data_IF_662668817196
#
_entry.id   IF_662668817196
#
_cell.length_a   1.000
_cell.length_b   1.000
_cell.length_c   1.000
_cell.angle_alpha   90.00
_cell.angle_beta   90.00
_cell.angle_gamma   90.00
#
_symmetry.space_group_name_H-M   'P 1'
#
loop_
_entity.id
_entity.type
_entity.pdbx_description
1 polymer ?
#
# COMPACT_ATOMS: atom_id res chain seq x y z
N UNK A 1 -32.47 61.99 12.93
CA UNK A 1 -32.64 60.63 13.46
C UNK A 1 -31.29 60.19 12.88
N UNK A 2 -29.90 59.54 13.41
CA UNK A 2 -28.78 58.65 13.91
C UNK A 2 -29.41 56.98 13.79
N UNK A 3 -29.68 56.32 12.29
CA UNK A 3 -29.72 55.23 12.56
C UNK A 3 -28.71 54.62 13.20
N UNK A 4 -29.10 54.00 14.60
CA UNK A 4 -27.53 52.98 14.86
C UNK A 4 -27.80 51.59 14.33
N UNK A 5 -27.14 50.97 13.78
CA UNK A 5 -26.99 50.02 13.31
C UNK A 5 -26.31 49.22 14.77
N UNK A 6 -27.16 48.01 14.32
CA UNK A 6 -27.08 46.68 15.66
C UNK A 6 -25.85 46.14 15.00
N UNK A 7 -24.95 46.19 15.57
CA UNK A 7 -23.46 45.67 15.81
C UNK A 7 -24.37 43.55 15.34
N UNK A 8 -24.01 43.16 14.36
CA UNK A 8 -23.93 41.77 14.62
C UNK A 8 -22.80 41.33 15.76
N UNK A 9 -23.46 40.26 16.73
CA UNK A 9 -21.84 40.17 17.52
C UNK A 9 -21.36 39.31 16.91
N UNK A 10 -20.43 39.34 17.27
CA UNK A 10 -19.03 38.87 16.66
C UNK A 10 -18.43 37.95 17.12
N UNK A 11 -19.16 36.14 16.71
CA UNK A 11 -19.41 35.28 17.37
C UNK A 11 -17.96 34.66 17.37
N UNK A 12 -17.28 35.02 16.19
CA UNK A 12 -15.71 34.35 15.39
C UNK A 12 -14.57 34.33 16.78
N UNK A 13 -14.73 35.73 17.16
CA UNK A 13 -13.64 36.16 18.01
C UNK A 13 -13.84 35.66 19.55
N UNK A 14 -14.72 35.47 19.52
CA UNK A 14 -15.43 34.78 21.17
C UNK A 14 -15.67 32.87 21.42
N UNK A 15 -15.03 32.76 20.34
CA UNK A 15 -14.49 31.87 20.28
C UNK A 15 -13.80 31.11 21.47
N UNK A 16 -13.54 30.05 22.13
CA UNK A 16 -12.39 29.25 22.82
C UNK A 16 -11.57 28.65 22.75
N UNK A 17 -10.31 28.83 22.98
CA UNK A 17 -9.01 28.57 22.07
C UNK A 17 -8.77 27.51 21.84
N UNK A 18 -9.32 26.24 22.25
CA UNK A 18 -9.80 24.93 21.86
C UNK A 18 -10.16 24.75 20.74
N UNK A 19 -11.32 25.50 20.32
CA UNK A 19 -12.68 25.08 19.44
C UNK A 19 -11.67 26.04 18.14
N UNK A 20 -10.88 27.45 19.01
CA UNK A 20 -10.10 27.83 17.26
C UNK A 20 -9.01 26.92 16.62
N UNK A 21 -8.24 26.06 17.95
CA UNK A 21 -6.95 25.29 17.33
C UNK A 21 -7.44 23.95 16.28
N UNK A 22 -8.65 23.57 16.87
CA UNK A 22 -9.59 22.54 16.33
C UNK A 22 -10.38 23.11 15.07
N UNK A 23 -10.75 24.73 14.60
CA UNK A 23 -10.67 25.10 13.36
C UNK A 23 -9.58 24.73 12.52
N UNK A 24 -8.28 25.60 13.09
CA UNK A 24 -7.29 25.66 12.66
C UNK A 24 -6.43 24.49 12.17
N UNK A 25 -6.97 23.13 12.69
CA UNK A 25 -6.33 21.91 12.62
C UNK A 25 -7.31 21.33 11.13
N UNK A 26 -8.24 21.78 10.88
CA UNK A 26 -8.78 21.35 9.60
C UNK A 26 -8.98 22.38 8.85
N UNK A 27 -8.14 23.30 8.56
CA UNK A 27 -7.60 24.03 7.23
C UNK A 27 -6.62 23.90 6.81
N UNK A 28 -6.32 24.10 5.61
CA UNK A 28 -5.06 23.99 4.85
C UNK A 28 -4.04 25.32 5.19
N UNK A 29 -2.80 25.03 5.26
CA UNK A 29 -1.67 25.52 6.49
C UNK A 29 -1.66 26.92 5.81
N UNK A 30 -2.15 27.09 4.73
CA UNK A 30 -2.06 29.16 3.80
C UNK A 30 -3.56 29.63 4.28
N UNK A 31 -4.61 28.59 4.48
CA UNK A 31 -5.59 29.64 4.80
C UNK A 31 -5.94 30.08 6.44
N UNK A 32 -5.18 28.86 7.16
CA UNK A 32 -4.71 28.81 8.63
C UNK A 32 -3.91 30.26 8.94
N UNK A 33 -2.56 30.20 8.32
CA UNK A 33 -2.43 31.81 8.41
C UNK A 33 -2.63 32.56 8.11
N UNK A 34 -3.80 32.59 7.34
CA UNK A 34 -4.81 34.02 6.84
C UNK A 34 -5.54 34.49 8.05
N UNK A 35 -5.92 33.47 8.62
CA UNK A 35 -6.74 33.71 10.05
C UNK A 35 -5.88 34.84 11.24
N UNK A 36 -4.69 34.26 11.19
CA UNK A 36 -3.84 35.01 12.31
C UNK A 36 -3.85 37.00 11.72
N UNK A 37 -4.91 37.39 10.46
CA UNK A 37 -4.77 38.27 10.69
C UNK A 37 -6.31 39.18 11.16
N UNK A 38 -7.10 38.03 11.52
CA UNK A 38 -8.32 38.22 12.38
C UNK A 38 -8.55 38.89 13.90
N UNK A 39 -7.41 38.72 14.42
CA UNK A 39 -7.00 38.68 15.82
C UNK A 39 -5.91 38.33 16.17
N UNK A 40 -5.67 39.40 17.58
CA UNK A 40 -5.08 38.74 18.20
C UNK A 40 -4.84 37.12 19.23
N UNK A 41 -6.22 36.59 19.35
CA UNK A 41 -6.24 35.33 19.26
C UNK A 41 -5.75 34.21 18.36
N UNK A 42 -6.67 34.60 17.10
CA UNK A 42 -6.33 33.61 16.40
C UNK A 42 -4.73 34.02 15.61
N UNK A 43 -3.93 34.66 16.04
CA UNK A 43 -2.62 35.28 15.59
C UNK A 43 -1.90 34.31 16.72
N UNK A 44 -2.48 34.05 17.78
CA UNK A 44 -1.45 33.04 19.37
C UNK A 44 -2.10 31.94 18.81
N UNK A 45 -3.54 31.68 18.37
CA UNK A 45 -3.96 30.03 18.26
C UNK A 45 -3.12 29.49 16.86
N UNK A 46 -2.60 30.44 16.17
CA UNK A 46 -1.68 30.06 14.63
C UNK A 46 -0.58 29.62 15.38
N UNK A 47 0.06 30.36 16.15
CA UNK A 47 1.16 29.93 16.69
C UNK A 47 1.45 29.06 17.31
N UNK A 48 0.53 28.26 18.11
CA UNK A 48 0.40 27.46 18.51
C UNK A 48 -0.45 26.07 18.66
N UNK A 49 -0.27 26.02 16.71
CA UNK A 49 -0.88 25.17 16.07
C UNK A 49 0.59 24.02 15.57
N UNK A 50 0.03 23.07 16.16
CA UNK A 50 1.15 21.70 16.23
C UNK A 50 1.25 21.17 15.13
N UNK A 51 0.47 21.24 14.03
CA UNK A 51 0.03 20.73 12.74
C UNK A 51 0.48 21.31 11.75
N UNK A 52 1.27 20.92 10.34
CA UNK A 52 1.71 21.44 9.42
C UNK A 52 1.83 20.91 8.16
N UNK A 53 0.90 20.93 7.40
CA UNK A 53 0.70 20.22 5.83
C UNK A 53 1.08 20.82 4.95
N UNK A 54 1.94 21.07 4.61
CA UNK A 54 2.17 21.76 3.04
C UNK A 54 2.13 20.52 2.03
N UNK A 55 0.87 20.68 1.12
CA UNK A 55 0.95 20.03 0.36
C UNK A 55 0.97 20.88 -1.24
N UNK A 56 0.32 20.20 -1.93
CA UNK A 56 -0.05 20.72 -3.61
C UNK A 56 -0.97 21.94 -4.00
N UNK A 57 -1.84 22.10 -2.52
CA UNK A 57 -2.87 23.49 -2.54
C UNK A 57 -2.10 24.65 -1.96
N UNK A 58 -0.75 24.02 -1.28
CA UNK A 58 0.55 25.43 -0.47
C UNK A 58 0.89 26.19 -1.24
N UNK A 59 1.60 25.09 -2.63
CA UNK A 59 2.34 25.58 -3.86
C UNK A 59 2.38 24.36 -4.30
N UNK A 60 2.96 24.94 -5.64
CA UNK A 60 3.73 23.98 -6.78
C UNK A 60 4.79 24.92 -7.41
N UNK A 61 5.74 24.01 -7.26
CA UNK A 61 6.93 24.32 -8.51
C UNK A 61 6.85 24.58 -9.61
N UNK A 62 6.59 25.36 -10.49
CA UNK A 62 6.31 25.30 -11.92
C UNK A 62 7.76 24.39 -12.53
N UNK A 63 7.78 24.20 -13.43
CA UNK A 63 9.02 23.37 -13.93
C UNK A 63 9.31 25.11 -14.98
N UNK A 64 8.89 25.14 -15.55
CA UNK A 64 8.69 26.42 -16.40
C UNK A 64 9.61 27.87 -15.70
N UNK A 65 10.84 28.34 -15.94
CA UNK A 65 10.93 29.43 -15.30
C UNK A 65 12.69 28.85 -13.90
N UNK A 66 12.57 29.92 -13.33
CA UNK A 66 13.72 30.05 -12.32
C UNK A 66 13.62 28.95 -11.52
N UNK A 67 13.41 27.40 -11.42
CA UNK A 67 13.36 26.78 -10.60
C UNK A 67 13.91 26.82 -8.85
N UNK A 68 15.52 27.19 -8.97
CA UNK A 68 15.95 27.97 -7.63
C UNK A 68 15.15 28.50 -7.14
N UNK A 69 14.31 30.00 -8.10
CA UNK A 69 14.02 31.10 -7.69
C UNK A 69 12.86 30.84 -6.43
N UNK A 70 11.95 30.25 -7.16
CA UNK A 70 10.48 29.52 -6.97
C UNK A 70 10.37 28.61 -5.44
N UNK A 71 11.53 27.45 -5.64
CA UNK A 71 12.10 26.75 -4.61
C UNK A 71 12.55 27.39 -3.19
N UNK A 72 13.23 28.32 -2.91
CA UNK A 72 13.69 29.51 -2.86
C UNK A 72 12.35 30.32 -1.52
N UNK A 73 11.95 30.86 -2.87
CA UNK A 73 10.30 31.31 -2.11
C UNK A 73 9.49 30.58 -1.38
N UNK A 74 9.29 29.45 -1.45
CA UNK A 74 8.54 27.84 -1.54
C UNK A 74 8.90 28.14 0.56
N UNK A 75 10.55 27.68 0.29
CA UNK A 75 10.91 27.48 1.30
C UNK A 75 11.38 28.95 2.59
N UNK A 76 10.95 29.79 1.85
CA UNK A 76 10.91 31.23 2.70
C UNK A 76 9.70 30.72 3.42
N UNK A 77 8.71 30.87 2.98
CA UNK A 77 7.20 30.76 3.07
C UNK A 77 6.99 29.57 4.41
N UNK A 78 7.65 28.18 3.98
CA UNK A 78 8.08 27.06 4.95
C UNK A 78 8.24 27.63 6.30
N UNK A 79 9.69 27.90 6.72
CA UNK A 79 10.62 28.38 7.75
C UNK A 79 9.54 29.69 8.10
N UNK A 80 9.02 30.66 7.24
CA UNK A 80 8.25 31.85 8.37
C UNK A 80 7.07 31.16 9.05
N UNK A 81 6.47 29.99 8.75
CA UNK A 81 5.74 29.75 8.68
C UNK A 81 6.09 29.19 10.75
N UNK A 82 7.48 27.82 10.21
CA UNK A 82 8.05 27.04 11.29
C UNK A 82 8.47 28.16 12.73
N UNK A 83 8.99 29.21 11.86
CA UNK A 83 9.70 30.11 13.08
C UNK A 83 8.63 31.31 13.74
N UNK A 84 7.25 31.17 13.24
CA UNK A 84 6.20 31.83 14.28
C UNK A 84 5.73 31.05 15.36
N UNK A 85 6.23 30.00 15.74
CA UNK A 85 6.37 28.98 16.56
C UNK A 85 6.45 28.43 18.02
N UNK A 86 6.48 29.28 18.86
CA UNK A 86 7.08 28.47 20.09
C UNK A 86 6.71 26.94 20.46
N UNK A 87 5.44 26.54 20.05
CA UNK A 87 5.26 25.07 20.40
C UNK A 87 5.88 24.43 19.99
N UNK A 88 5.70 22.90 20.29
CA UNK A 88 6.67 21.76 19.42
C UNK A 88 5.59 21.55 18.09
N UNK A 89 5.84 21.30 17.32
CA UNK A 89 5.53 20.60 16.01
C UNK A 89 5.03 19.22 15.97
N UNK A 90 4.24 18.69 16.42
CA UNK A 90 3.96 17.37 16.62
C UNK A 90 3.95 16.52 15.13
N UNK A 91 2.99 17.61 14.28
CA UNK A 91 3.07 16.75 12.85
C UNK A 91 3.32 17.55 11.74
N UNK A 92 4.19 17.14 11.01
CA UNK A 92 5.14 17.78 9.91
C UNK A 92 4.76 16.69 8.50
N UNK A 93 4.13 17.15 7.17
CA UNK A 93 4.13 16.77 5.98
C UNK A 93 4.35 18.06 4.77
N UNK A 94 5.26 17.47 4.54
CA UNK A 94 5.91 18.19 3.00
C UNK A 94 5.74 17.31 1.81
N UNK A 95 4.25 17.75 0.98
CA UNK A 95 3.54 17.22 -0.07
C UNK A 95 3.69 18.02 -1.30
N UNK A 96 5.09 18.51 -1.66
CA UNK A 96 5.39 19.80 -3.10
C UNK A 96 5.35 19.00 -3.82
N UNK A 97 4.62 19.22 -4.82
CA UNK A 97 5.31 18.40 -6.30
C UNK A 97 6.69 19.61 -6.91
N UNK A 98 7.59 18.86 -7.15
CA UNK A 98 8.29 19.86 -7.98
C UNK A 98 9.94 19.77 -7.17
N UNK A 99 9.85 19.37 -5.76
CA UNK A 99 10.74 19.10 -4.56
C UNK A 99 11.76 18.01 -4.87
N UNK A 100 11.94 17.56 -6.27
CA UNK A 100 12.83 16.03 -6.45
C UNK A 100 14.25 16.30 -6.06
N UNK A 101 14.74 17.80 -6.45
CA UNK A 101 16.17 18.03 -6.59
C UNK A 101 16.83 17.71 -5.17
N UNK A 102 17.91 17.66 -4.86
CA UNK A 102 18.80 18.06 -3.31
C UNK A 102 18.76 19.07 -3.57
N UNK A 103 18.92 19.31 -2.43
CA UNK A 103 18.62 21.64 -1.93
C UNK A 103 19.19 21.82 -0.95
N UNK A 104 20.00 22.30 -0.08
CA UNK A 104 20.64 22.67 1.23
C UNK A 104 18.98 23.17 1.83
N UNK A 105 18.33 23.88 1.15
CA UNK A 105 16.93 24.01 2.12
C UNK A 105 16.09 22.98 3.00
N UNK A 106 15.72 22.28 2.54
CA UNK A 106 15.27 21.11 2.62
C UNK A 106 16.37 19.73 3.94
N UNK A 107 17.85 20.23 3.55
CA UNK A 107 18.27 19.42 4.55
C UNK A 107 18.40 20.50 6.00
N UNK A 108 18.36 21.31 5.35
CA UNK A 108 18.33 22.47 7.08
C UNK A 108 16.42 22.63 7.50
N UNK A 109 15.95 22.15 6.47
CA UNK A 109 14.67 21.78 7.33
C UNK A 109 14.77 20.43 7.95
N UNK A 110 14.90 19.45 7.64
CA UNK A 110 14.97 17.89 8.25
C UNK A 110 15.61 18.22 9.26
N UNK A 111 16.67 18.89 9.27
CA UNK A 111 17.38 19.34 10.84
C UNK A 111 16.93 20.07 11.65
N UNK A 112 16.11 20.70 11.24
CA UNK A 112 15.07 21.79 12.22
C UNK A 112 14.10 20.75 12.40
N UNK A 113 13.23 20.10 11.92
CA UNK A 113 12.08 19.28 12.56
C UNK A 113 13.04 18.03 13.65
N UNK A 114 14.17 17.28 13.04
CA UNK A 114 14.82 16.75 14.15
C UNK A 114 14.82 17.54 15.54
N UNK A 115 15.19 18.31 15.88
CA UNK A 115 14.99 19.34 16.91
C UNK A 115 14.07 19.38 17.39
N UNK A 116 12.77 19.65 16.97
CA UNK A 116 11.46 20.21 17.92
C UNK A 116 10.61 18.97 17.71
N UNK A 117 11.15 17.97 18.13
CA UNK A 117 10.66 16.55 18.65
C UNK A 117 8.86 15.94 17.86
N UNK A 118 9.67 16.30 16.54
CA UNK A 118 8.21 15.80 15.78
C UNK A 118 8.18 14.19 16.19
N UNK A 119 6.69 14.12 16.06
CA UNK A 119 6.05 12.82 16.09
C UNK A 119 5.43 11.78 14.93
N UNK A 120 5.47 12.84 14.03
CA UNK A 120 4.48 12.38 12.75
C UNK A 120 5.05 13.39 11.42
N UNK A 121 6.16 12.68 10.60
CA UNK A 121 6.50 13.07 9.68
C UNK A 121 6.64 12.96 8.40
N UNK A 122 5.93 13.47 7.18
CA UNK A 122 6.12 12.98 5.71
C UNK A 122 6.84 13.69 4.95
N UNK A 123 7.45 13.19 3.88
CA UNK A 123 8.03 14.01 3.37
C UNK A 123 8.27 12.95 2.00
N UNK A 124 7.35 13.99 1.07
CA UNK A 124 6.64 13.04 -0.10
C UNK A 124 7.28 14.35 -1.43
N UNK A 125 8.27 13.48 -1.84
CA UNK A 125 8.65 14.48 -3.07
C UNK A 125 8.41 13.93 -4.77
N UNK A 126 7.66 13.29 -4.90
CA UNK A 126 7.08 12.79 -6.07
C UNK A 126 6.37 13.77 -6.54
N UNK A 127 6.13 13.57 -7.85
CA UNK A 127 4.99 14.24 -8.93
C UNK A 127 4.05 13.06 -9.85
N UNK A 128 3.29 12.90 -9.38
CA UNK A 128 2.28 12.15 -9.92
C UNK A 128 1.96 11.91 -11.76
N UNK A 129 2.56 13.29 -12.38
CA UNK A 129 2.32 13.36 -13.59
C UNK A 129 3.43 13.83 -14.54
N UNK A 130 4.61 12.99 -14.08
CA UNK A 130 5.78 13.32 -14.81
C UNK A 130 7.17 12.14 -14.85
N UNK A 131 7.63 11.89 -16.27
CA UNK A 131 7.77 10.58 -16.50
C UNK A 131 9.67 11.19 -17.74
N UNK A 132 10.17 12.28 -16.99
CA UNK A 132 11.06 13.29 -17.19
C UNK A 132 12.34 12.41 -17.76
N UNK A 133 12.53 11.28 -17.56
CA UNK A 133 13.42 10.23 -18.19
C UNK A 133 14.80 10.55 -17.58
N UNK A 134 14.49 11.05 -16.11
CA UNK A 134 16.19 11.28 -15.76
C UNK A 134 16.04 9.95 -14.47
N UNK A 135 16.81 9.37 -13.80
CA UNK A 135 17.22 8.45 -13.11
C UNK A 135 16.45 8.73 -11.80
N UNK A 136 15.60 7.44 -11.45
CA UNK A 136 14.66 7.56 -10.57
C UNK A 136 15.42 7.66 -9.00
N UNK A 137 16.83 8.09 -9.32
CA UNK A 137 17.72 8.22 -8.25
C UNK A 137 17.29 8.83 -7.26
N UNK A 138 16.31 8.49 -5.26
CA UNK A 138 15.95 9.16 -4.91
C UNK A 138 16.89 10.18 -4.10
N UNK A 139 16.28 11.07 -3.81
CA UNK A 139 17.75 12.00 -2.80
C UNK A 139 17.99 11.60 -1.73
N UNK A 140 19.03 11.91 -1.42
CA UNK A 140 19.68 11.41 -0.32
C UNK A 140 19.54 12.09 1.21
N UNK A 141 19.07 11.15 2.00
CA UNK A 141 18.10 12.11 3.21
C UNK A 141 19.35 12.86 4.31
N UNK A 142 18.89 13.63 4.77
CA UNK A 142 20.29 14.27 6.03
C UNK A 142 20.01 13.25 6.93
N UNK A 143 21.42 12.91 7.67
CA UNK A 143 21.69 12.37 8.91
C UNK A 143 20.68 12.94 10.03
N UNK A 144 20.28 14.00 10.29
CA UNK A 144 19.47 14.57 10.90
C UNK A 144 18.27 13.92 10.88
N UNK A 145 17.74 13.36 9.91
CA UNK A 145 16.53 12.83 9.95
C UNK A 145 16.40 11.40 11.40
N UNK A 146 17.36 10.83 11.09
CA UNK A 146 17.88 9.50 11.75
C UNK A 146 18.41 10.02 13.32
N UNK A 147 18.38 10.97 13.84
CA UNK A 147 18.21 12.07 15.17
C UNK A 147 16.89 12.26 15.68
N UNK A 148 16.01 11.91 15.08
CA UNK A 148 14.26 12.19 15.53
C UNK A 148 13.88 11.45 16.15
N UNK A 149 14.22 11.36 17.70
CA UNK A 149 14.25 10.14 18.47
C UNK A 149 12.83 10.32 18.73
N UNK A 150 11.86 11.14 18.69
CA UNK A 150 10.36 10.85 19.15
C UNK A 150 9.67 10.45 18.04
N UNK A 151 10.06 10.24 16.91
CA UNK A 151 9.62 9.91 15.72
C UNK A 151 8.23 8.46 15.72
N UNK A 152 6.43 9.03 15.49
CA UNK A 152 6.11 7.36 15.95
C UNK A 152 5.17 7.02 14.66
N UNK A 153 5.33 8.39 13.35
CA UNK A 153 4.90 7.75 12.08
C UNK A 153 5.83 8.43 11.05
N UNK A 154 6.49 7.86 10.25
CA UNK A 154 7.46 8.54 9.48
C UNK A 154 7.04 7.90 7.96
N UNK A 155 6.87 8.79 6.98
CA UNK A 155 6.69 8.56 5.54
C UNK A 155 7.36 9.27 4.36
N UNK A 156 8.10 8.53 4.18
CA UNK A 156 9.26 9.12 2.83
C UNK A 156 8.36 8.70 1.24
N UNK A 157 9.00 9.42 0.78
CA UNK A 157 8.76 8.96 -0.67
C UNK A 157 9.36 9.94 -1.73
N UNK A 158 10.09 8.71 -2.88
CA UNK A 158 10.81 9.33 -3.73
C UNK A 158 12.62 9.77 -2.85
N UNK A 159 13.07 8.71 -1.85
CA UNK A 159 14.23 9.36 -0.99
C UNK A 159 14.91 8.36 -1.15
N UNK A 160 16.05 8.24 -0.95
CA UNK A 160 17.27 7.41 -0.18
C UNK A 160 17.94 7.40 0.95
N UNK A 161 17.62 6.42 1.49
CA UNK A 161 17.77 6.21 3.37
C UNK A 161 19.24 5.04 3.36
N UNK A 162 19.80 4.51 2.45
CA UNK A 162 21.00 3.77 2.26
C UNK A 162 21.98 4.50 3.16
N UNK A 163 22.15 5.51 3.06
CA UNK A 163 23.47 6.43 3.57
C UNK A 163 23.11 6.84 4.96
N UNK A 164 22.02 5.72 5.98
CA UNK A 164 22.10 5.94 7.09
C UNK A 164 23.06 6.05 7.82
N UNK A 165 23.22 6.80 8.56
CA UNK A 165 24.81 6.95 9.78
C UNK A 165 25.15 5.53 10.65
N UNK A 166 26.31 5.19 10.23
CA UNK A 166 26.32 4.26 11.29
C UNK A 166 26.26 4.52 12.71
N UNK A 167 26.42 5.51 13.51
CA UNK A 167 26.03 6.25 14.82
C UNK A 167 23.96 6.00 14.99
N UNK A 168 22.96 5.84 13.99
CA UNK A 168 21.89 5.63 14.17
C UNK A 168 21.76 4.68 14.73
N UNK A 169 20.87 5.12 16.36
CA UNK A 169 20.35 4.42 17.61
C UNK A 169 19.24 4.04 17.41
N UNK A 170 18.17 4.03 15.76
CA UNK A 170 17.37 3.80 16.06
C UNK A 170 15.79 4.42 16.33
N UNK A 171 14.43 4.10 15.86
CA UNK A 171 13.46 4.90 16.18
C UNK A 171 12.70 4.10 17.08
N UNK A 172 13.06 4.42 18.14
CA UNK A 172 12.58 3.80 19.65
C UNK A 172 11.35 3.68 19.58
N UNK A 173 10.87 5.06 19.29
CA UNK A 173 8.96 4.72 19.11
C UNK A 173 8.25 4.76 18.15
N UNK A 174 8.72 4.50 16.97
CA UNK A 174 8.49 4.59 16.01
C UNK A 174 7.24 3.20 15.77
N UNK A 175 5.82 3.57 15.41
CA UNK A 175 5.31 2.53 15.06
C UNK A 175 4.73 2.17 13.35
N UNK A 176 4.51 3.33 13.05
CA UNK A 176 4.10 3.39 11.51
C UNK A 176 5.40 3.58 10.31
N UNK A 177 5.82 3.04 9.91
CA UNK A 177 6.58 3.45 8.74
C UNK A 177 6.17 2.73 7.13
N UNK A 178 6.28 3.61 6.40
CA UNK A 178 5.89 4.33 5.40
C UNK A 178 7.16 4.55 4.14
N UNK A 179 7.41 3.83 3.19
CA UNK A 179 8.78 3.79 2.50
C UNK A 179 8.25 3.76 0.87
N UNK A 180 8.26 4.68 -0.16
CA UNK A 180 7.50 4.53 -1.34
C UNK A 180 8.50 5.11 -2.79
N UNK A 181 8.95 3.87 -3.22
CA UNK A 181 9.81 4.69 -4.38
C UNK A 181 11.52 4.86 -3.55
N UNK A 182 11.48 4.08 -2.80
CA UNK A 182 12.83 4.38 -1.40
C UNK A 182 13.76 3.39 -2.05
N UNK A 183 15.12 4.15 -2.27
CA UNK A 183 16.50 3.09 -1.89
C UNK A 183 16.43 2.68 -0.64
N UNK A 184 16.95 1.61 -0.56
CA UNK A 184 17.35 1.01 1.09
C UNK A 184 18.76 0.41 0.78
N UNK A 185 19.69 0.39 1.89
CA UNK A 185 20.61 -0.82 2.13
C UNK A 185 20.36 -1.91 1.60
N UNK A 186 20.93 -3.29 1.49
CA UNK A 186 20.68 -4.79 1.68
C UNK A 186 20.83 -5.29 2.56
N UNK A 187 21.47 -4.20 3.66
CA UNK A 187 21.20 -4.81 5.22
C UNK A 187 20.00 -3.84 5.99
N UNK A 188 19.23 -3.38 5.02
CA UNK A 188 17.74 -2.98 5.91
C UNK A 188 17.43 -3.88 6.80
N UNK A 189 16.75 -5.21 6.08
CA UNK A 189 16.11 -6.02 7.43
C UNK A 189 16.73 -6.34 8.15
N UNK A 190 17.94 -6.94 8.50
CA UNK A 190 19.16 -6.79 9.71
C UNK A 190 19.37 -5.83 10.85
N UNK A 191 19.57 -4.60 10.15
CA UNK A 191 20.12 -3.78 10.65
C UNK A 191 19.41 -2.49 11.03
N UNK A 192 18.77 -2.30 10.35
CA UNK A 192 17.83 -0.95 10.56
C UNK A 192 16.01 -1.37 11.31
N UNK A 193 15.72 -1.88 10.68
CA UNK A 193 14.61 -2.61 11.44
C UNK A 193 14.46 -2.83 13.38
N UNK A 194 15.74 -3.65 13.40
CA UNK A 194 14.99 -4.09 14.24
C UNK A 194 15.63 -3.06 15.40
N UNK A 195 16.48 -1.62 14.92
CA UNK A 195 16.18 -0.72 15.79
C UNK A 195 15.13 -0.04 15.55
N UNK A 196 14.25 -0.73 15.21
CA UNK A 196 12.83 0.02 15.58
C UNK A 196 11.69 -1.01 16.46
N UNK A 197 11.96 -1.43 17.67
CA UNK A 197 11.26 -2.49 18.13
C UNK A 197 9.75 -2.12 18.42
N UNK A 198 9.09 -1.25 18.46
CA UNK A 198 7.43 -1.00 18.31
C UNK A 198 6.95 -1.03 17.17
N UNK A 199 7.36 -1.44 16.06
CA UNK A 199 6.80 -0.94 14.79
C UNK A 199 5.50 -2.22 14.51
N UNK A 200 4.12 -1.53 14.41
CA UNK A 200 2.98 -2.01 14.16
C UNK A 200 2.97 -2.02 12.19
N UNK A 201 3.59 -0.91 11.56
CA UNK A 201 2.61 -0.76 10.28
C UNK A 201 4.26 -0.55 9.77
N UNK A 202 4.24 -1.05 8.95
CA UNK A 202 5.25 -1.53 7.47
C UNK A 202 4.82 -1.39 6.46
N UNK A 203 5.03 -0.26 5.35
CA UNK A 203 4.78 -0.61 4.26
C UNK A 203 6.07 -0.02 3.36
N UNK A 204 6.91 -0.92 2.34
CA UNK A 204 7.82 -0.86 1.56
C UNK A 204 7.54 -1.34 0.65
N UNK A 205 8.00 -0.14 -0.36
CA UNK A 205 8.02 -0.64 -1.75
C UNK A 205 8.86 0.42 -2.79
N UNK A 206 9.78 -0.28 -3.31
CA UNK A 206 11.32 -0.30 -3.31
C UNK A 206 11.50 -0.04 -4.81
N UNK A 207 11.98 0.93 -5.40
CA UNK A 207 12.17 1.83 -6.18
C UNK A 207 12.80 0.21 -7.68
N UNK A 208 12.12 -0.07 -8.57
CA UNK A 208 12.58 -1.41 -9.19
C UNK A 208 14.46 -0.67 -10.15
N UNK A 209 15.36 -1.15 -9.43
CA UNK A 209 16.43 -1.58 -10.06
C UNK A 209 16.75 -3.01 -9.80
N UNK A 210 16.85 -3.62 -11.07
CA UNK A 210 17.04 -5.09 -11.08
C UNK A 210 18.27 -5.83 -10.60
N UNK A 211 19.13 -5.09 -9.93
CA UNK A 211 20.67 -5.21 -9.12
C UNK A 211 19.30 -5.70 -7.25
N UNK A 212 18.53 -4.84 -7.00
CA UNK A 212 18.74 -5.10 -5.28
C UNK A 212 17.43 -6.08 -5.11
N UNK A 213 16.43 -6.57 -5.97
CA UNK A 213 15.36 -7.21 -5.19
C UNK A 213 16.49 -8.72 -5.07
N UNK A 214 16.96 -9.13 -5.55
CA UNK A 214 17.35 -10.19 -5.40
C UNK A 214 18.77 -10.74 -4.32
N UNK A 215 19.14 -9.34 -3.99
CA UNK A 215 19.91 -9.58 -3.13
C UNK A 215 19.39 -9.19 -1.17
N UNK A 216 18.14 -8.71 -1.08
CA UNK A 216 17.74 -7.96 0.26
C UNK A 216 16.66 -9.79 0.62
N UNK A 217 17.81 -10.61 0.65
CA UNK A 217 17.70 -11.79 1.49
C UNK A 217 16.76 -11.48 3.38
N UNK A 218 15.82 -11.65 2.88
CA UNK A 218 15.22 -11.01 4.05
C UNK A 218 14.51 -11.65 5.51
N UNK A 219 15.43 -11.95 6.10
CA UNK A 219 14.72 -12.05 7.73
C UNK A 219 14.14 -11.77 8.40
N UNK A 220 12.60 -11.30 8.22
CA UNK A 220 12.35 -10.26 9.13
C UNK A 220 11.75 -10.53 9.92
N UNK A 221 12.60 -9.90 10.95
CA UNK A 221 12.22 -9.97 12.52
C UNK A 221 11.33 -9.16 13.25
N UNK A 222 9.86 -8.88 13.54
CA UNK A 222 9.32 -7.57 14.25
C UNK A 222 8.10 -8.47 15.27
N UNK A 223 8.41 -8.38 16.10
CA UNK A 223 7.23 -9.31 17.27
C UNK A 223 6.16 -8.42 17.28
N UNK A 224 6.43 -7.11 17.11
CA UNK A 224 5.51 -5.93 17.35
C UNK A 224 4.42 -5.59 16.12
N UNK A 225 5.03 -6.39 15.09
CA UNK A 225 4.07 -6.01 13.81
C UNK A 225 2.81 -6.90 13.44
N UNK A 226 1.58 -6.01 13.09
CA UNK A 226 0.64 -6.20 12.52
C UNK A 226 0.23 -5.73 10.77
N UNK A 227 0.60 -4.90 10.30
CA UNK A 227 0.34 -5.02 8.85
C UNK A 227 2.03 -4.87 8.28
N UNK A 228 2.21 -5.66 7.51
CA UNK A 228 3.49 -5.40 6.10
C UNK A 228 2.58 -5.16 4.91
N UNK A 229 3.17 -4.46 4.13
CA UNK A 229 2.65 -3.85 2.67
C UNK A 229 4.38 -3.79 1.47
N UNK A 230 4.77 -4.45 0.88
CA UNK A 230 5.46 -4.90 0.15
C UNK A 230 5.56 -4.87 -1.33
N UNK A 231 6.73 -4.33 -2.23
CA UNK A 231 6.60 -5.28 -3.43
C UNK A 231 7.41 -6.15 -3.36
N UNK A 232 8.23 -6.34 -2.28
CA UNK A 232 9.50 -7.52 -2.08
C UNK A 232 9.02 -8.76 -1.83
N UNK A 233 9.37 -9.92 -2.63
CA UNK A 233 8.45 -10.72 -2.56
C UNK A 233 9.29 -12.02 -1.68
N UNK A 234 10.62 -11.51 -1.75
CA UNK A 234 11.64 -12.91 -1.08
C UNK A 234 11.48 -12.70 0.66
N UNK A 235 10.79 -11.98 1.10
CA UNK A 235 10.55 -11.89 2.24
C UNK A 235 10.50 -13.39 3.36
N UNK A 236 11.17 -13.81 4.56
CA UNK A 236 10.87 -14.66 4.92
C UNK A 236 10.48 -13.91 6.42
N UNK A 237 9.64 -13.82 6.87
CA UNK A 237 8.80 -13.73 8.48
C UNK A 237 9.60 -14.49 9.26
N UNK A 238 9.91 -14.15 10.51
CA UNK A 238 10.33 -15.34 11.33
C UNK A 238 9.83 -14.30 13.00
N UNK A 239 9.65 -14.83 13.99
CA UNK A 239 8.59 -14.35 15.00
C UNK A 239 8.07 -12.93 15.26
N UNK A 240 6.96 -13.20 14.44
CA UNK A 240 6.11 -12.07 14.22
C UNK A 240 4.68 -12.42 14.33
N UNK A 241 4.67 -13.32 15.61
CA UNK A 241 3.21 -13.50 16.39
C UNK A 241 1.86 -13.01 15.71
N UNK A 242 2.59 -11.20 15.90
CA UNK A 242 0.55 -10.36 15.70
C UNK A 242 0.18 -10.07 14.41
N UNK A 243 1.43 -10.84 13.35
CA UNK A 243 1.05 -10.47 12.03
C UNK A 243 -0.25 -10.57 11.04
N UNK A 244 -1.23 -9.51 11.19
CA UNK A 244 -2.79 -9.77 10.81
C UNK A 244 -2.85 -9.58 9.48
N UNK A 245 -2.58 -8.93 8.98
CA UNK A 245 -2.63 -8.04 7.02
C UNK A 245 -0.74 -8.02 6.86
N UNK A 246 -1.04 -9.39 5.52
CA UNK A 246 0.16 -9.58 4.66
C UNK A 246 -0.06 -8.78 3.13
N UNK A 247 0.35 -7.87 2.59
CA UNK A 247 0.29 -7.46 1.55
C UNK A 247 1.41 -7.49 0.47
N UNK A 248 1.94 -8.65 -0.18
CA UNK A 248 3.21 -8.78 -0.79
C UNK A 248 2.88 -8.59 -2.53
N UNK A 249 2.68 -7.65 -3.22
CA UNK A 249 2.39 -6.91 -4.60
C UNK A 249 3.22 -6.17 -5.15
N UNK A 250 3.02 -6.71 -6.88
CA UNK A 250 4.01 -5.42 -7.32
C UNK A 250 3.42 -4.08 -7.39
N UNK A 251 4.07 -3.01 -7.45
CA UNK A 251 3.38 -1.94 -7.77
C UNK A 251 3.26 -1.45 -8.98
N UNK A 252 3.38 -2.00 -10.31
CA UNK A 252 3.49 -1.70 -11.53
C UNK A 252 3.09 -3.19 -12.33
N UNK A 253 1.43 -3.24 -12.62
CA UNK A 253 1.05 -4.63 -12.59
C UNK A 253 1.16 -4.69 -14.33
N UNK A 254 2.24 -4.30 -15.20
CA UNK A 254 2.65 -4.26 -16.55
C UNK A 254 4.03 -5.26 -16.19
N UNK A 255 4.99 -5.09 -15.47
CA UNK A 255 5.97 -5.93 -15.00
C UNK A 255 6.03 -7.06 -14.68
N UNK A 256 6.82 -7.97 -15.42
CA UNK A 256 6.47 -9.59 -14.70
C UNK A 256 8.41 -9.63 -14.57
N UNK A 257 8.73 -10.77 -13.23
CA UNK A 257 9.82 -11.19 -13.10
C UNK A 257 9.93 -12.58 -14.44
N UNK A 258 10.96 -12.86 -14.71
CA UNK A 258 11.51 -14.13 -15.47
C UNK A 258 11.57 -14.96 -14.37
N UNK A 259 11.08 -16.23 -15.02
CA UNK A 259 11.18 -17.41 -14.36
C UNK A 259 12.97 -17.88 -13.49
N UNK A 260 13.67 -17.23 -14.67
CA UNK A 260 15.31 -17.24 -14.24
C UNK A 260 15.28 -16.46 -12.71
N UNK A 261 14.73 -15.28 -12.81
CA UNK A 261 14.77 -14.45 -11.34
C UNK A 261 14.53 -15.11 -10.20
N UNK A 262 13.65 -16.57 -9.93
CA UNK A 262 13.43 -17.41 -9.14
C UNK A 262 14.49 -18.51 -8.92
N UNK A 263 14.88 -19.19 -10.19
CA UNK A 263 15.60 -20.54 -10.27
C UNK A 263 16.72 -20.59 -8.80
N UNK A 264 16.95 -19.72 -8.46
CA UNK A 264 18.11 -19.66 -7.27
C UNK A 264 17.57 -19.91 -5.54
N UNK A 265 16.07 -19.84 -5.50
CA UNK A 265 15.89 -19.90 -4.02
C UNK A 265 14.68 -21.65 -4.30
N UNK A 266 14.87 -21.90 -3.09
CA UNK A 266 14.45 -23.25 -2.94
C UNK A 266 13.55 -22.81 -1.72
N UNK A 267 11.91 -21.88 -1.63
CA UNK A 267 11.17 -21.53 -0.27
C UNK A 267 10.27 -22.59 0.26
N UNK A 268 10.67 -22.25 1.68
CA UNK A 268 9.62 -23.63 2.10
C UNK A 268 8.53 -23.03 2.46
N UNK A 269 7.39 -23.44 1.64
CA UNK A 269 6.11 -22.36 1.93
C UNK A 269 5.14 -22.98 3.64
N UNK A 270 5.44 -24.07 3.78
CA UNK A 270 5.29 -24.36 5.05
C UNK A 270 5.64 -23.45 6.36
N UNK A 271 7.12 -23.36 6.07
CA UNK A 271 7.95 -22.91 7.12
C UNK A 271 6.94 -21.21 7.18
N UNK A 272 7.06 -20.51 6.21
CA UNK A 272 6.44 -19.14 5.96
C UNK A 272 5.30 -19.04 6.38
N UNK A 273 4.36 -19.90 6.24
CA UNK A 273 3.35 -19.53 6.75
C UNK A 273 3.15 -19.91 8.52
N UNK A 274 3.89 -21.10 8.77
CA UNK A 274 4.07 -21.36 10.31
C UNK A 274 4.36 -19.99 10.90
N UNK A 275 5.26 -19.71 10.30
CA UNK A 275 5.56 -18.40 11.35
C UNK A 275 4.29 -16.97 11.02
N UNK A 276 3.18 -17.06 10.55
CA UNK A 276 1.89 -16.09 10.41
C UNK A 276 0.84 -16.65 11.63
N UNK A 277 0.63 -16.80 12.40
CA UNK A 277 -0.28 -17.64 12.90
C UNK A 277 -1.77 -17.02 13.39
N UNK A 278 -1.80 -15.83 13.51
CA UNK A 278 -2.66 -14.32 13.48
C UNK A 278 -3.02 -13.64 12.21
N UNK A 279 -2.55 -14.39 11.00
CA UNK A 279 -3.00 -13.56 9.67
C UNK A 279 -4.55 -13.95 9.32
N UNK A 280 -5.23 -12.60 9.13
CA UNK A 280 -6.95 -12.59 8.95
C UNK A 280 -6.68 -11.99 7.47
N UNK A 281 -5.49 -11.13 6.58
CA UNK A 281 -5.52 -11.21 5.19
C UNK A 281 -4.53 -11.29 4.89
N UNK A 282 -4.66 -11.58 3.17
CA UNK A 282 -3.42 -12.25 3.24
C UNK A 282 -3.55 -11.37 1.62
N UNK A 283 -2.81 -10.55 0.71
CA UNK A 283 -3.13 -10.17 -0.73
C UNK A 283 -1.59 -10.77 -0.95
N UNK A 284 -1.36 -11.38 -2.20
CA UNK A 284 -0.38 -12.19 -2.93
C UNK A 284 -0.59 -11.78 -4.13
N UNK A 285 1.00 -11.30 -4.85
CA UNK A 285 0.96 -10.90 -6.05
C UNK A 285 1.83 -12.59 -6.91
N UNK A 286 1.83 -12.50 -8.07
CA UNK A 286 1.91 -12.99 -9.53
C UNK A 286 3.50 -13.94 -8.60
N UNK A 287 4.88 -12.96 -8.37
CA UNK A 287 6.14 -12.82 -8.22
C UNK A 287 5.96 -13.48 -7.10
N UNK A 288 5.25 -13.60 -6.03
CA UNK A 288 5.25 -14.12 -4.53
C UNK A 288 4.95 -15.57 -5.07
N UNK A 289 3.76 -15.81 -5.41
CA UNK A 289 3.13 -17.39 -5.97
C UNK A 289 4.38 -18.22 -7.05
N UNK A 290 5.04 -17.29 -8.07
CA UNK A 290 5.96 -17.70 -8.93
C UNK A 290 7.17 -18.31 -7.49
N UNK A 291 7.79 -17.12 -6.85
CA UNK A 291 8.75 -17.65 -5.67
C UNK A 291 8.45 -18.82 -5.12
N UNK A 292 7.06 -19.50 -4.68
CA UNK A 292 6.73 -20.42 -3.27
C UNK A 292 6.79 -21.52 -4.35
N UNK A 293 6.27 -21.37 -5.96
CA UNK A 293 6.17 -22.56 -6.39
C UNK A 293 7.43 -23.14 -7.27
N UNK A 294 8.92 -22.62 -6.84
CA UNK A 294 10.02 -23.06 -6.89
C UNK A 294 10.43 -24.49 -6.08
N UNK A 295 9.81 -24.12 -5.03
CA UNK A 295 9.69 -25.26 -3.66
C UNK A 295 8.75 -26.43 -3.70
N UNK A 296 8.64 -27.29 -2.96
CA UNK A 296 7.85 -28.25 -2.50
C UNK A 296 6.19 -27.92 -1.80
N UNK A 297 5.60 -27.62 -2.80
CA UNK A 297 3.76 -26.93 -2.61
C UNK A 297 3.12 -28.38 -2.30
N UNK A 298 2.64 -28.46 -1.03
CA UNK A 298 2.22 -29.26 -0.56
C UNK A 298 0.62 -28.83 -1.07
N UNK A 299 -0.45 -30.02 -1.08
CA UNK A 299 -2.13 -30.12 -1.63
C UNK A 299 -2.45 -29.09 -0.53
N UNK A 300 -2.21 -29.04 0.61
CA UNK A 300 -2.64 -27.90 1.96
C UNK A 300 -1.20 -28.30 2.76
N UNK A 301 -1.76 -26.66 3.53
CA UNK A 301 -0.76 -26.63 4.74
C UNK A 301 -1.00 -27.46 5.98
N UNK A 302 0.27 -27.91 7.00
CA UNK A 302 -0.37 -28.82 7.77
C UNK A 302 -0.58 -27.57 9.10
N UNK A 303 0.07 -26.63 9.01
CA UNK A 303 -0.59 -25.45 9.77
C UNK A 303 -2.12 -24.46 9.09
N UNK A 304 -3.54 -25.09 9.22
CA UNK A 304 -4.45 -24.91 8.93
C UNK A 304 -4.40 -22.86 8.83
N UNK A 305 -4.94 -22.10 8.16
CA UNK A 305 -5.17 -20.59 8.09
C UNK A 305 -6.28 -20.66 8.74
N UNK A 306 -6.59 -20.83 9.76
CA UNK A 306 -7.89 -20.84 10.38
C UNK A 306 -8.26 -19.07 10.62
N UNK A 307 -7.37 -18.50 10.74
CA UNK A 307 -8.03 -16.63 11.38
C UNK A 307 -8.44 -16.25 9.42
N UNK A 308 -7.65 -16.73 8.69
CA UNK A 308 -7.59 -16.02 7.54
C UNK A 308 -9.22 -15.78 7.28
N UNK A 309 -9.33 -14.47 6.77
CA UNK A 309 -11.14 -14.34 6.07
C UNK A 309 -10.94 -13.52 5.03
N UNK A 310 -10.07 -12.95 4.87
CA UNK A 310 -9.78 -12.06 3.09
C UNK A 310 -8.37 -12.84 2.12
N UNK A 311 -8.38 -13.40 1.30
CA UNK A 311 -7.50 -13.43 0.50
C UNK A 311 -7.44 -13.41 -1.00
N UNK A 312 -6.84 -11.94 -1.19
CA UNK A 312 -6.63 -11.07 -2.32
C UNK A 312 -5.68 -11.79 -2.91
N UNK A 313 -5.42 -11.83 -4.85
CA UNK A 313 -4.48 -12.46 -5.53
C UNK A 313 -4.69 -11.04 -6.48
N UNK A 314 -3.26 -10.34 -6.75
CA UNK A 314 -3.39 -9.56 -7.41
C UNK A 314 -2.31 -9.86 -8.45
N UNK A 315 -2.52 -9.50 -10.16
CA UNK A 315 -2.01 -9.19 -11.11
C UNK A 315 -1.49 -11.16 -11.55
N UNK A 316 -2.31 -12.30 -11.37
CA UNK A 316 -2.17 -13.60 -11.23
C UNK A 316 -2.67 -13.38 -12.83
N UNK A 317 -1.63 -15.29 -13.27
CA UNK A 317 -1.91 -15.58 -14.82
C UNK A 317 -2.42 -16.96 -14.39
N UNK A 318 -4.27 -16.89 -14.17
CA UNK A 318 -4.28 -18.06 -14.24
C UNK A 318 -3.80 -19.19 -15.14
N UNK A 319 -3.48 -19.33 -16.31
CA UNK A 319 -3.02 -20.32 -17.51
C UNK A 319 -1.30 -20.75 -16.90
N UNK A 320 -1.08 -20.39 -15.87
CA UNK A 320 0.10 -20.85 -15.14
C UNK A 320 0.69 -21.81 -14.75
N UNK A 321 0.48 -23.02 -14.90
CA UNK A 321 0.15 -24.28 -14.10
C UNK A 321 0.83 -24.24 -12.42
N UNK A 322 2.15 -23.28 -12.39
CA UNK A 322 2.67 -23.12 -11.31
C UNK A 322 2.02 -22.25 -10.09
N UNK A 323 2.09 -21.27 -10.52
CA UNK A 323 1.02 -20.24 -9.56
C UNK A 323 -0.64 -20.79 -9.03
N UNK A 324 -1.37 -21.56 -9.97
CA UNK A 324 -2.67 -22.31 -9.69
C UNK A 324 -2.21 -23.56 -8.68
N UNK A 325 -1.48 -23.98 -8.39
CA UNK A 325 -0.78 -25.05 -7.11
C UNK A 325 -0.58 -24.63 -5.85
N UNK A 326 0.14 -23.23 -5.77
CA UNK A 326 0.27 -22.68 -4.52
C UNK A 326 -0.52 -21.82 -4.42
N UNK A 327 -1.80 -21.32 -5.39
CA UNK A 327 -3.31 -20.68 -4.72
C UNK A 327 -4.36 -21.89 -4.70
N UNK A 328 -4.56 -23.26 -4.59
CA UNK A 328 -4.85 -24.46 -4.12
C UNK A 328 -4.55 -24.37 -3.08
N UNK A 329 -3.19 -24.75 -2.65
CA UNK A 329 -2.48 -24.98 -1.32
C UNK A 329 -3.15 -23.74 -0.08
N UNK A 330 -3.27 -22.65 -0.93
CA UNK A 330 -3.80 -21.44 0.13
C UNK A 330 -5.08 -21.33 0.44
N UNK A 331 -5.97 -21.79 -0.81
CA UNK A 331 -7.80 -21.99 -0.27
C UNK A 331 -7.81 -23.13 0.40
N UNK A 332 -6.95 -24.10 -0.18
CA UNK A 332 -7.55 -25.30 0.99
C UNK A 332 -7.32 -25.54 2.09
N UNK A 333 -6.48 -24.46 2.46
CA UNK A 333 -5.68 -24.33 3.64
C UNK A 333 -6.29 -22.88 4.68
N UNK A 334 -7.51 -22.71 3.66
CA UNK A 334 -8.20 -21.31 4.18
C UNK A 334 -9.84 -21.41 4.66
N UNK A 335 -10.20 -22.47 5.23
CA UNK A 335 -11.27 -23.03 5.98
C UNK A 335 -12.39 -21.80 6.20
N UNK A 336 -12.17 -20.69 6.96
CA UNK A 336 -12.93 -19.98 7.42
C UNK A 336 -13.00 -18.54 6.85
N UNK A 337 -12.27 -18.69 5.12
CA UNK A 337 -12.37 -17.73 4.58
C UNK A 337 -13.72 -16.91 3.94
N UNK A 338 -13.60 -15.89 4.29
CA UNK A 338 -14.92 -15.27 3.96
C UNK A 338 -14.80 -14.06 2.35
N UNK A 339 -14.12 -13.48 2.05
CA UNK A 339 -13.75 -12.97 1.05
C UNK A 339 -12.34 -13.38 -0.05
N UNK A 340 -12.49 -13.46 -1.29
CA UNK A 340 -11.56 -14.12 -2.05
C UNK A 340 -12.13 -12.92 -3.48
N UNK A 341 -10.48 -12.46 -3.39
CA UNK A 341 -10.52 -11.10 -4.43
C UNK A 341 -9.43 -12.17 -5.80
N UNK A 342 -9.57 -11.93 -7.22
CA UNK A 342 -8.78 -12.11 -7.58
C UNK A 342 -8.31 -11.05 -8.79
N UNK A 343 -7.41 -10.63 -8.96
CA UNK A 343 -7.56 -9.58 -9.96
C UNK A 343 -6.40 -10.15 -11.04
N UNK A 344 -6.98 -10.59 -12.01
CA UNK A 344 -5.69 -11.35 -13.13
C UNK A 344 -4.63 -9.83 -13.74
N UNK A 345 -3.61 -10.81 -13.91
CA UNK A 345 -2.51 -9.74 -14.82
C UNK A 345 -2.79 -10.13 -15.97
N UNK A 346 -2.71 -8.47 -16.91
CA UNK A 346 -2.39 -8.49 -18.34
C UNK A 346 -1.07 -8.36 -18.85
N UNK A 347 -0.58 -9.37 -19.67
CA UNK A 347 0.46 -9.53 -20.69
C UNK A 347 0.02 -9.28 -22.06
N UNK A 348 0.60 -8.17 -22.40
CA UNK A 348 0.73 -8.07 -23.92
C UNK A 348 0.90 -8.80 -24.58
N UNK A 349 1.77 -9.74 -24.47
CA UNK A 349 2.69 -10.02 -25.15
C UNK A 349 3.50 -11.62 -24.73
N UNK A 350 2.59 -12.61 -24.43
CA UNK A 350 3.48 -13.86 -23.85
C UNK A 350 2.68 -15.15 -25.34
N UNK A 351 3.48 -15.44 -25.27
CA UNK A 351 3.13 -16.78 -26.65
C UNK A 351 2.26 -17.83 -26.31
N UNK A 352 1.05 -18.22 -26.89
CA UNK A 352 0.57 -19.23 -26.52
C UNK A 352 0.67 -20.45 -26.48
N UNK A 353 1.75 -20.99 -25.88
CA UNK A 353 2.47 -22.16 -26.29
C UNK A 353 2.83 -22.63 -24.77
N UNK A 354 2.62 -21.61 -23.28
CA UNK A 354 2.92 -22.61 -22.80
C UNK A 354 0.98 -22.45 -21.59
N UNK A 355 0.03 -22.47 -22.29
CA UNK A 355 -1.34 -22.50 -22.22
C UNK A 355 -1.13 -24.14 -21.45
N UNK A 356 -0.70 -24.57 -20.66
CA UNK A 356 -1.20 -26.13 -20.03
C UNK A 356 -2.76 -26.21 -19.41
N UNK A 357 -3.22 -26.35 -19.67
CA UNK A 357 -4.95 -26.99 -19.22
C UNK A 357 -4.35 -26.63 -17.32
N UNK A 358 -4.21 -26.01 -16.64
CA UNK A 358 -3.96 -25.63 -15.53
C UNK A 358 -4.79 -25.72 -14.56
N UNK A 359 -6.11 -25.55 -15.18
CA UNK A 359 -7.64 -25.81 -13.56
C UNK A 359 -7.89 -27.00 -14.03
N UNK A 360 -7.03 -27.80 -15.05
CA UNK A 360 -7.32 -29.41 -14.76
C UNK A 360 -6.82 -30.27 -13.95
N UNK A 361 -5.89 -29.61 -13.28
CA UNK A 361 -5.29 -29.45 -11.69
C UNK A 361 -6.50 -29.52 -10.50
N UNK A 362 -7.43 -28.23 -11.14
CA UNK A 362 -8.54 -27.90 -10.11
C UNK A 362 -9.25 -28.83 -9.79
N UNK A 363 -9.63 -29.62 -11.02
CA UNK A 363 -10.82 -30.05 -11.47
C UNK A 363 -10.22 -31.88 -11.64
N UNK A 364 -9.29 -32.06 -11.58
CA UNK A 364 -8.83 -33.68 -11.15
C UNK A 364 -9.45 -33.69 -9.64
N UNK A 365 -9.12 -32.80 -8.90
CA UNK A 365 -9.21 -32.81 -7.33
C UNK A 365 -10.78 -33.35 -6.64
N UNK A 366 -11.45 -33.44 -8.26
CA UNK A 366 -12.37 -34.63 -7.80
C UNK A 366 -12.77 -35.94 -7.04
N UNK A 367 -11.35 -36.08 -6.91
CA UNK A 367 -10.77 -36.99 -6.12
C UNK A 367 -10.94 -36.99 -4.65
N UNK A 368 -10.24 -35.75 -4.31
CA UNK A 368 -10.10 -35.20 -2.61
C UNK A 368 -11.51 -34.33 -2.88
N UNK A 369 -11.19 -34.15 -1.37
CA UNK A 369 -12.62 -33.81 -0.76
C UNK A 369 -12.69 -32.15 -0.94
N UNK A 370 -12.02 -31.52 -1.89
CA UNK A 370 -12.48 -30.03 -2.61
C UNK A 370 -13.80 -29.56 -2.12
N UNK A 371 -14.60 -30.08 -2.21
CA UNK A 371 -16.45 -30.05 -1.64
C UNK A 371 -16.01 -29.53 -0.22
N UNK A 372 -15.43 -29.43 0.64
CA UNK A 372 -14.91 -28.69 1.81
C UNK A 372 -14.38 -27.25 1.89
N UNK A 373 -13.98 -26.49 0.36
CA UNK A 373 -13.43 -25.75 0.31
C UNK A 373 -14.77 -24.33 0.24
N UNK A 374 -14.27 -23.25 0.46
CA UNK A 374 -15.63 -22.15 0.26
C UNK A 374 -16.80 -22.30 1.41
N UNK A 375 -16.62 -22.86 2.57
CA UNK A 375 -17.82 -23.32 3.24
C UNK A 375 -18.34 -22.07 3.93
N UNK A 376 -17.49 -21.30 4.54
CA UNK A 376 -17.49 -19.47 4.64
C UNK A 376 -17.64 -18.69 3.53
N UNK A 377 -17.31 -18.53 2.75
CA UNK A 377 -16.75 -17.70 1.47
C UNK A 377 -18.55 -17.00 1.22
N UNK A 378 -18.61 -15.64 1.54
CA UNK A 378 -19.65 -14.85 1.64
C UNK A 378 -19.06 -13.72 0.50
N UNK A 379 -17.96 -13.57 -0.04
CA UNK A 379 -18.37 -12.63 -1.40
C UNK A 379 -16.72 -12.89 -2.03
N UNK A 380 -17.30 -13.16 -3.49
CA UNK A 380 -16.05 -13.47 -4.58
C UNK A 380 -16.04 -12.41 -5.63
N UNK A 381 -14.77 -11.54 -5.69
CA UNK A 381 -14.27 -10.58 -7.12
C UNK A 381 -13.25 -11.52 -7.76
N UNK A 382 -13.94 -11.22 -8.71
CA UNK A 382 -13.00 -11.38 -10.37
C UNK A 382 -13.01 -9.79 -11.79
N UNK A 383 -12.10 -9.77 -11.36
CA UNK A 383 -11.86 -8.43 -12.22
C UNK A 383 -11.09 -8.98 -13.77
N UNK A 384 -11.61 -7.96 -14.93
CA UNK A 384 -10.52 -7.84 -15.37
C UNK A 384 -10.91 -8.96 -16.42
N UNK A 385 -11.68 -9.95 -16.69
CA UNK A 385 -12.28 -10.91 -16.84
C UNK A 385 -12.45 -11.08 -18.47
N UNK A 386 -11.80 -12.08 -19.51
CA UNK A 386 -11.68 -12.42 -20.85
C UNK A 386 -12.54 -13.50 -21.41
N UNK A 387 -13.28 -14.02 -20.60
CA UNK A 387 -14.04 -15.11 -20.69
C UNK A 387 -13.85 -16.60 -20.95
N UNK A 388 -12.40 -16.90 -20.46
CA UNK A 388 -11.43 -17.89 -21.04
C UNK A 388 -12.42 -19.31 -20.23
N UNK A 389 -11.57 -20.31 -21.20
CA UNK A 389 -12.44 -21.31 -20.52
C UNK A 389 -12.22 -21.08 -19.06
N UNK A 390 -11.20 -21.34 -18.70
CA UNK A 390 -10.50 -21.14 -17.40
C UNK A 390 -11.37 -20.74 -16.09
N UNK A 391 -11.40 -19.24 -16.65
CA UNK A 391 -12.06 -18.19 -15.53
C UNK A 391 -13.75 -18.53 -15.79
N UNK A 392 -14.14 -18.96 -16.43
CA UNK A 392 -15.54 -20.01 -16.78
C UNK A 392 -15.73 -20.70 -15.67
N UNK A 393 -14.45 -22.07 -15.62
CA UNK A 393 -14.67 -23.23 -14.77
C UNK A 393 -14.32 -22.52 -13.64
N UNK A 394 -13.95 -21.91 -13.07
CA UNK A 394 -13.44 -21.22 -11.50
C UNK A 394 -14.53 -20.58 -11.25
N UNK A 395 -15.46 -19.33 -12.11
CA UNK A 395 -16.79 -19.33 -12.26
C UNK A 395 -18.27 -20.32 -11.47
N UNK A 396 -17.98 -21.31 -12.12
CA UNK A 396 -18.53 -22.33 -12.19
C UNK A 396 -18.44 -22.95 -11.06
N UNK A 397 -16.96 -23.37 -10.31
CA UNK A 397 -16.90 -23.83 -9.57
C UNK A 397 -16.80 -23.41 -8.27
N UNK A 398 -16.49 -21.96 -8.08
CA UNK A 398 -17.13 -20.94 -6.82
C UNK A 398 -18.48 -21.12 -6.58
N UNK A 399 -19.26 -20.68 -7.83
CA UNK A 399 -20.52 -20.98 -7.38
C UNK A 399 -21.55 -22.30 -7.09
N UNK A 400 -21.15 -23.68 -7.63
CA UNK A 400 -21.24 -24.79 -7.36
C UNK A 400 -20.52 -25.26 -5.95
N UNK A 401 -19.69 -24.74 -5.37
CA UNK A 401 -19.07 -24.79 -4.35
C UNK A 401 -18.97 -24.01 -2.98
N UNK A 402 -19.49 -22.80 -3.09
CA UNK A 402 -20.33 -21.80 -1.99
C UNK A 402 -21.10 -21.84 -1.82
N UNK A 403 -21.48 -22.40 -0.49
CA UNK A 403 -22.88 -22.62 0.11
C UNK A 403 -22.99 -21.45 0.62
N UNK A 404 -22.40 -20.24 1.26
CA UNK A 404 -23.11 -18.69 2.61
C UNK A 404 -22.56 -18.05 1.42
N UNK A 405 -22.37 -17.76 0.17
CA UNK A 405 -21.91 -16.79 -0.72
C UNK A 405 -22.85 -15.74 -1.16
N UNK A 406 -22.78 -15.11 -0.85
CA UNK A 406 -23.96 -13.75 -0.68
C UNK A 406 -23.85 -12.67 -2.14
N UNK A 407 -22.51 -12.76 -2.36
CA UNK A 407 -22.16 -11.61 -3.31
C UNK A 407 -21.16 -12.11 -4.72
N UNK A 408 -21.47 -12.09 -5.86
CA UNK A 408 -20.30 -12.20 -6.88
C UNK A 408 -20.15 -11.27 -7.66
N UNK A 409 -19.00 -10.51 -7.42
CA UNK A 409 -18.50 -9.77 -8.65
C UNK A 409 -17.73 -10.02 -9.71
N UNK A 410 -18.03 -9.41 -10.95
CA UNK A 410 -17.45 -9.78 -12.12
C UNK A 410 -17.53 -9.04 -12.67
N UNK A 411 -16.30 -8.25 -13.03
CA UNK A 411 -15.80 -7.01 -13.75
C UNK A 411 -15.18 -7.62 -14.98
N UNK A 412 -15.68 -7.20 -16.45
CA UNK A 412 -15.16 -7.61 -17.31
C UNK A 412 -14.16 -6.50 -17.83
N UNK A 413 -13.02 -7.25 -18.42
CA UNK A 413 -11.96 -6.30 -19.19
C UNK A 413 -12.58 -5.00 -20.08
N UNK A 414 -11.83 -4.21 -20.28
CA UNK A 414 -12.34 -3.21 -20.89
C UNK A 414 -12.35 -3.37 -22.16
N UNK A 415 -11.78 -3.99 -22.60
CA UNK A 415 -11.35 -4.42 -24.73
C UNK A 415 -11.84 -5.34 -24.73
N UNK A 416 -12.74 -6.18 -23.46
CA UNK A 416 -13.72 -7.06 -24.30
C UNK A 416 -14.79 -7.01 -24.87
N UNK A 417 -14.98 -7.83 -26.05
CA UNK A 417 -15.62 -7.32 -27.23
C UNK A 417 -17.32 -8.14 -26.73
N UNK A 418 -18.43 -7.44 -27.37
CA UNK A 418 -19.69 -7.15 -27.27
C UNK A 418 -20.39 -9.16 -26.93
N UNK A 419 -19.37 -9.34 -28.27
CA UNK A 419 -20.27 -11.49 -28.28
C UNK A 419 -19.42 -12.05 -27.13
N UNK A 420 -18.36 -11.71 -26.41
CA UNK A 420 -17.74 -12.48 -25.45
C UNK A 420 -18.38 -12.37 -24.24
N UNK A 421 -18.73 -11.10 -23.79
CA UNK A 421 -19.38 -10.22 -22.83
C UNK A 421 -20.77 -11.17 -23.02
N UNK A 422 -21.69 -10.99 -24.18
CA UNK A 422 -23.05 -11.99 -24.12
C UNK A 422 -22.76 -13.55 -23.65
N UNK A 423 -21.73 -14.05 -24.27
CA UNK A 423 -21.43 -15.48 -23.95
C UNK A 423 -21.25 -15.46 -22.88
N UNK A 424 -20.25 -15.05 -21.99
CA UNK A 424 -19.64 -14.63 -20.52
C UNK A 424 -20.83 -14.68 -19.20
N UNK A 425 -22.07 -13.74 -19.77
CA UNK A 425 -23.80 -13.64 -18.90
C UNK A 425 -24.47 -15.29 -19.54
N UNK A 426 -24.24 -15.62 -21.02
CA UNK A 426 -25.03 -16.40 -20.72
C UNK A 426 -24.68 -18.63 -19.92
N UNK A 427 -23.14 -18.25 -20.05
CA UNK A 427 -22.79 -19.84 -19.01
C UNK A 427 -23.37 -19.60 -17.56
N UNK A 428 -22.74 -18.02 -16.99
CA UNK A 428 -22.81 -17.53 -15.78
C UNK A 428 -24.52 -17.80 -15.07
N UNK A 429 -25.51 -17.47 -16.35
CA UNK A 429 -26.68 -17.68 -15.80
C UNK A 429 -26.98 -19.65 -15.68
N UNK A 430 -26.22 -20.11 -16.44
CA UNK A 430 -26.65 -21.45 -16.60
C UNK A 430 -26.09 -22.16 -15.42
N UNK A 431 -25.28 -21.76 -14.61
CA UNK A 431 -24.51 -22.29 -13.60
C UNK A 431 -24.81 -22.77 -12.74
N UNK A 432 -25.15 -23.73 -11.56
CA UNK A 432 -25.63 -24.23 -10.41
C UNK A 432 -25.09 -23.32 -9.53
N UNK A 433 -25.79 -23.08 -8.53
CA UNK A 433 -25.47 -22.22 -7.11
C UNK A 433 -25.63 -23.08 -6.01
N UNK A 434 -24.69 -22.95 -5.14
CA UNK A 434 -24.74 -23.62 -4.13
C UNK A 434 -25.36 -22.77 -3.01
N UNK A 435 -25.28 -21.52 -2.84
CA UNK A 435 -25.81 -20.95 -2.34
C UNK A 435 -27.19 -20.24 -3.07
N UNK A 436 -28.18 -20.24 -2.32
CA UNK A 436 -29.64 -19.73 -2.75
C UNK A 436 -29.72 -18.17 -2.51
N UNK A 437 -28.30 -17.55 -1.88
CA UNK A 437 -28.95 -15.59 -1.59
C UNK A 437 -27.72 -15.25 -2.74
N UNK A 438 -27.06 -16.00 -3.18
CA UNK A 438 -26.11 -15.48 -3.96
C UNK A 438 -26.18 -14.48 -5.21
N UNK A 439 -26.25 -13.66 -5.31
CA UNK A 439 -26.55 -12.47 -6.17
C UNK A 439 -25.12 -12.16 -6.93
N UNK A 440 -24.87 -12.33 -8.31
CA UNK A 440 -24.11 -12.17 -9.09
C UNK A 440 -24.26 -10.58 -9.85
N UNK A 441 -23.48 -10.14 -9.33
CA UNK A 441 -23.26 -8.49 -9.33
C UNK A 441 -22.20 -8.37 -11.27
N UNK A 442 -22.60 -8.22 -11.76
CA UNK A 442 -21.97 -7.69 -13.46
C UNK A 442 -21.32 -6.25 -13.07
N UNK A 443 -20.60 -5.94 -13.06
CA UNK A 443 -20.17 -4.50 -12.69
C UNK A 443 -19.58 -3.78 -14.35
N UNK A 444 -20.68 -3.01 -14.70
CA UNK A 444 -20.10 -2.43 -16.34
C UNK A 444 -19.24 -0.80 -15.86
N UNK A 445 -18.64 -0.62 -16.23
CA UNK A 445 -17.69 0.71 -16.68
C UNK A 445 -18.40 2.36 -16.34
N UNK A 446 -20.03 2.06 -15.94
CA UNK A 446 -20.62 2.82 -16.44
C UNK A 446 -20.93 3.96 -14.40
N UNK A 447 -20.35 3.05 -13.51
CA UNK A 447 -20.85 3.89 -12.01
C UNK A 447 -19.36 4.14 -11.39
N UNK A 448 -18.70 4.28 -12.10
CA UNK A 448 -17.44 5.10 -11.70
C UNK A 448 -16.58 6.42 -11.53
N UNK A 449 -17.74 7.44 -11.71
CA UNK A 449 -17.40 8.78 -11.46
C UNK A 449 -18.75 9.90 -11.21
N UNK A 450 -19.33 9.80 -10.24
CA UNK A 450 -20.00 11.02 -9.89
C UNK A 450 -19.55 11.13 -8.11
#
# INVERSE_FOLDING_TARGET
>A
MKRQRKSDADRISHLPDDVIQRILAFLPVKDAAKTATLSKQWQRNWGANTQLVFDGGFGRIPEEGNYASNESKLMFQIYKALLVRDAPITKFALKIPGLRRPSPDINLLVHFLAKKSVRELALIFSDDEFNDGHPKIGREMPSALFSACQLKSLTLQDCDISAAPSCFLGFSKLTHLELTNVNVESSFYSDFLPKCPLLQDLKLFICDSDAVESHLKAELVAPSLRVFESNVWNVCFKHTPLLSVVSIAPVDDRKYCKQSDFDVYNPDIVAAFASLPAIQQLTVGSELLQFFATGSVPFMLPTHLHQLKVLKLRNILLYRSLEARVLLCLIMSSPNLLKLTIEPGYVASLPPTEVIDSLQLLLEAEDHPTASCFQCLEEFRISAIDGTQVELDLLRFVLGTAPQLLRMFIEPAKELDLSKRHNLLKELIRYERASKQAEVVYISDDEGDT
#
